data_IF_222980344427
#
_entry.id   IF_222980344427
#
_cell.length_a   1.000
_cell.length_b   1.000
_cell.length_c   1.000
_cell.angle_alpha   90.00
_cell.angle_beta   90.00
_cell.angle_gamma   90.00
#
_symmetry.space_group_name_H-M   'P 1'
#
loop_
_entity.id
_entity.type
_entity.pdbx_description
1 polymer ?
#
# COMPACT_ATOMS: atom_id res chain seq x y z
N UNK A 1 7.65 33.57 33.72
CA UNK A 1 7.82 31.97 33.98
C UNK A 1 7.37 31.55 32.49
N UNK A 2 5.77 31.91 32.12
CA UNK A 2 5.29 31.67 30.98
C UNK A 2 5.63 32.32 29.73
N UNK A 3 6.57 33.25 29.84
CA UNK A 3 6.54 34.07 28.64
C UNK A 3 8.23 33.29 28.14
N UNK A 4 8.86 33.04 28.76
CA UNK A 4 9.93 31.64 28.12
C UNK A 4 9.84 30.59 27.70
N UNK A 5 8.89 29.42 28.67
CA UNK A 5 8.31 28.89 28.38
C UNK A 5 7.43 28.83 26.93
N UNK A 6 6.63 29.81 26.56
CA UNK A 6 5.99 29.71 25.43
C UNK A 6 6.63 30.33 24.14
N UNK A 7 7.68 31.41 24.28
CA UNK A 7 8.71 31.40 23.23
C UNK A 7 9.65 30.48 22.83
N UNK A 8 9.82 29.63 23.54
CA UNK A 8 10.92 28.11 23.80
C UNK A 8 9.96 26.82 23.05
N UNK A 9 8.58 27.17 23.12
CA UNK A 9 7.60 25.99 22.85
C UNK A 9 7.54 26.54 21.02
N UNK A 10 7.06 27.49 20.71
CA UNK A 10 6.93 28.46 19.77
C UNK A 10 7.92 28.44 18.59
N UNK A 11 9.30 28.31 19.30
CA UNK A 11 10.64 28.01 18.70
C UNK A 11 10.74 26.97 18.19
N UNK A 12 10.76 25.66 19.34
CA UNK A 12 10.32 24.28 18.81
C UNK A 12 9.21 24.21 17.82
N UNK A 13 8.83 24.51 18.30
CA UNK A 13 7.08 23.76 17.18
C UNK A 13 7.63 24.45 16.02
N UNK A 14 7.89 25.51 15.74
CA UNK A 14 8.12 26.52 14.64
C UNK A 14 9.52 25.66 13.67
N UNK A 15 10.72 25.40 14.52
CA UNK A 15 12.03 25.00 14.20
C UNK A 15 11.44 23.54 13.73
N UNK A 16 10.36 22.35 14.38
CA UNK A 16 10.48 21.48 14.04
C UNK A 16 9.20 21.27 12.59
N UNK A 17 8.70 22.32 12.78
CA UNK A 17 7.24 22.13 11.25
C UNK A 17 8.70 22.92 10.15
N UNK A 18 9.75 23.87 10.48
CA UNK A 18 10.92 24.81 9.13
C UNK A 18 11.88 23.24 9.24
N UNK A 19 11.90 22.70 10.01
CA UNK A 19 13.15 21.11 9.49
C UNK A 19 11.73 20.19 9.22
N UNK A 20 11.25 19.92 8.10
CA UNK A 20 10.53 19.30 7.51
C UNK A 20 11.69 18.22 7.18
N UNK A 21 11.92 16.91 7.89
CA UNK A 21 13.17 16.37 7.96
C UNK A 21 13.16 15.36 6.09
N UNK A 22 14.40 16.57 6.12
CA UNK A 22 14.35 16.22 4.48
C UNK A 22 13.97 15.20 4.17
N UNK A 23 12.87 15.22 3.14
CA UNK A 23 12.79 13.36 2.86
C UNK A 23 13.89 13.17 1.64
N UNK A 24 14.48 12.54 2.16
CA UNK A 24 15.29 11.93 1.18
C UNK A 24 14.74 11.05 -0.03
N UNK A 25 14.07 11.84 -0.99
CA UNK A 25 13.42 10.77 -1.64
C UNK A 25 14.63 9.96 -2.57
N UNK A 26 14.23 9.04 -2.53
CA UNK A 26 15.10 7.80 -3.09
C UNK A 26 15.61 8.55 -4.89
N UNK A 27 16.97 8.51 -5.28
CA UNK A 27 17.10 8.79 -5.96
C UNK A 27 16.51 7.80 -7.41
N UNK A 28 15.86 6.90 -6.62
CA UNK A 28 15.31 6.24 -7.83
C UNK A 28 13.83 6.18 -7.80
N UNK A 29 13.09 6.35 -8.96
CA UNK A 29 11.87 6.33 -9.07
C UNK A 29 11.02 4.87 -9.10
N UNK A 30 11.71 3.82 -9.60
CA UNK A 30 11.05 2.76 -9.86
C UNK A 30 12.07 1.46 -9.08
N UNK A 31 12.08 0.60 -8.44
CA UNK A 31 12.94 -0.72 -8.52
C UNK A 31 13.41 -0.82 -9.33
N UNK A 32 13.23 -0.57 -10.79
CA UNK A 32 13.97 -0.59 -12.15
C UNK A 32 15.33 -0.10 -12.14
N UNK A 33 15.57 0.89 -11.14
CA UNK A 33 16.46 2.07 -11.48
C UNK A 33 17.96 1.50 -10.73
N UNK A 34 17.43 0.48 -9.57
CA UNK A 34 18.61 0.15 -9.01
C UNK A 34 19.04 -1.32 -9.66
N UNK A 35 20.11 -1.25 -10.09
CA UNK A 35 21.02 -2.00 -10.64
C UNK A 35 21.18 -3.62 -9.89
N UNK A 36 20.98 -4.34 -10.26
CA UNK A 36 21.22 -5.73 -10.07
C UNK A 36 19.97 -6.34 -8.91
N UNK A 37 18.82 -5.36 -8.53
CA UNK A 37 17.62 -5.33 -7.87
C UNK A 37 17.02 -6.46 -8.43
N UNK A 38 16.47 -7.19 -7.28
CA UNK A 38 14.80 -7.97 -8.13
C UNK A 38 14.32 -7.97 -7.39
N UNK A 39 12.77 -7.83 -8.26
CA UNK A 39 11.21 -7.99 -7.31
C UNK A 39 10.89 -9.44 -7.81
N UNK A 40 10.12 -9.56 -6.68
CA UNK A 40 9.09 -11.19 -6.05
C UNK A 40 7.93 -10.18 -6.27
N UNK A 41 6.95 -11.10 -7.38
CA UNK A 41 5.88 -10.79 -7.61
C UNK A 41 5.21 -12.05 -7.66
N UNK A 42 4.02 -11.42 -6.94
CA UNK A 42 2.76 -12.49 -7.01
C UNK A 42 2.56 -13.29 -8.25
N UNK A 43 2.29 -14.66 -8.38
CA UNK A 43 1.49 -15.60 -9.65
C UNK A 43 -0.12 -14.82 -9.76
N UNK A 44 -0.38 -14.52 -8.86
CA UNK A 44 -2.15 -14.13 -8.95
C UNK A 44 -2.19 -12.82 -8.06
N UNK A 45 -0.94 -11.79 -8.74
CA UNK A 45 -1.09 -10.19 -8.67
C UNK A 45 -2.30 -9.98 -9.28
N UNK A 46 -2.03 -10.62 -10.94
CA UNK A 46 -2.78 -9.75 -12.19
C UNK A 46 -4.55 -10.42 -12.22
N UNK A 47 -4.45 -11.61 -10.80
CA UNK A 47 -5.90 -12.91 -11.19
C UNK A 47 -7.10 -11.72 -10.81
N UNK A 48 -7.65 -10.02 -11.16
CA UNK A 48 -8.94 -9.52 -10.93
C UNK A 48 -9.92 -9.66 -12.19
N UNK A 49 -9.44 -9.65 -13.35
CA UNK A 49 -10.19 -10.55 -14.49
C UNK A 49 -10.83 -11.90 -14.45
N UNK A 50 -11.94 -11.97 -14.52
CA UNK A 50 -12.79 -13.15 -14.70
C UNK A 50 -13.35 -13.60 -16.15
N UNK A 51 -11.69 -14.27 -16.92
CA UNK A 51 -11.51 -14.59 -17.91
C UNK A 51 -11.95 -16.07 -18.04
N UNK A 52 -12.83 -16.17 -19.04
CA UNK A 52 -13.19 -17.58 -19.30
C UNK A 52 -13.12 -18.06 -20.83
N UNK A 53 -12.62 -19.52 -20.91
CA UNK A 53 -11.95 -19.78 -19.96
C UNK A 53 -10.53 -19.11 -19.53
N UNK A 54 -10.44 -19.35 -18.08
CA UNK A 54 -9.19 -19.01 -17.38
C UNK A 54 -7.71 -19.62 -18.01
N UNK A 55 -7.19 -18.44 -18.90
CA UNK A 55 -5.70 -18.42 -19.23
C UNK A 55 -5.06 -19.77 -18.06
N UNK A 56 -3.56 -20.33 -18.58
CA UNK A 56 -2.52 -20.59 -17.50
C UNK A 56 -1.86 -19.33 -16.82
N UNK A 57 -2.38 -19.43 -15.56
CA UNK A 57 -1.44 -18.77 -14.25
C UNK A 57 0.04 -17.77 -15.09
N UNK A 58 0.94 -18.47 -15.19
CA UNK A 58 2.21 -18.20 -15.80
C UNK A 58 2.21 -17.53 -17.36
N UNK A 59 1.18 -17.81 -18.06
CA UNK A 59 0.92 -17.73 -19.20
C UNK A 59 0.28 -16.09 -19.23
N UNK A 60 -1.10 -16.05 -18.24
CA UNK A 60 -1.58 -15.08 -17.79
C UNK A 60 -0.76 -13.36 -17.36
N UNK A 61 0.39 -13.88 -15.94
CA UNK A 61 0.86 -13.49 -15.41
C UNK A 61 1.89 -12.62 -16.11
N UNK A 62 2.56 -13.39 -17.45
CA UNK A 62 3.54 -12.58 -18.90
C UNK A 62 2.77 -11.80 -19.27
N UNK A 63 1.32 -11.66 -19.86
CA UNK A 63 0.71 -11.27 -21.03
C UNK A 63 0.09 -10.07 -19.95
N UNK A 64 -0.37 -10.18 -18.80
CA UNK A 64 -0.64 -8.66 -18.36
C UNK A 64 0.66 -8.08 -17.61
N UNK A 65 1.81 -8.41 -17.59
CA UNK A 65 2.92 -8.31 -16.96
C UNK A 65 3.57 -7.23 -18.08
N UNK A 66 3.50 -7.83 -19.89
CA UNK A 66 3.62 -7.06 -20.85
C UNK A 66 3.26 -6.03 -20.93
N UNK A 67 2.00 -6.48 -20.98
CA UNK A 67 1.45 -5.07 -21.49
C UNK A 67 1.57 -3.93 -20.31
N UNK A 68 1.69 -3.93 -19.04
CA UNK A 68 1.51 -3.21 -18.16
C UNK A 68 3.31 -2.25 -18.16
N UNK A 69 3.98 -3.10 -18.57
CA UNK A 69 4.95 -2.90 -19.23
C UNK A 69 5.31 -1.77 -20.33
N UNK A 70 4.79 -2.70 -21.60
CA UNK A 70 4.70 -1.52 -22.87
C UNK A 70 3.53 -0.17 -22.54
N UNK A 71 2.73 -0.29 -21.65
CA UNK A 71 1.57 1.18 -21.18
C UNK A 71 2.99 1.73 -20.57
N UNK A 72 3.46 1.67 -19.61
CA UNK A 72 4.37 2.69 -18.69
C UNK A 72 5.71 3.36 -19.30
N UNK A 73 6.34 1.95 -20.10
CA UNK A 73 7.43 2.36 -20.49
C UNK A 73 7.40 3.07 -22.12
N UNK A 74 6.94 4.12 -22.06
CA UNK A 74 7.68 4.75 -23.18
C UNK A 74 8.90 5.51 -23.13
N UNK A 75 9.81 5.17 -22.01
CA UNK A 75 10.68 5.37 -21.75
C UNK A 75 12.04 4.57 -22.32
N UNK A 76 12.44 5.08 -22.96
CA UNK A 76 13.73 4.54 -23.59
C UNK A 76 14.37 3.54 -22.68
N UNK A 77 14.88 4.02 -21.59
CA UNK A 77 15.36 3.51 -20.23
C UNK A 77 15.14 1.56 -19.67
N UNK A 78 13.73 1.73 -20.38
CA UNK A 78 13.65 0.04 -20.07
C UNK A 78 13.23 -0.87 -21.25
N UNK A 79 13.85 -0.40 -22.47
CA UNK A 79 13.60 -0.73 -23.44
C UNK A 79 14.55 -2.63 -23.87
N UNK A 80 15.79 -2.53 -23.34
CA UNK A 80 16.22 -3.69 -23.02
C UNK A 80 15.54 -4.92 -22.28
N UNK A 81 14.93 -4.36 -21.48
CA UNK A 81 13.91 -5.17 -20.52
C UNK A 81 13.15 -5.90 -21.40
N UNK A 82 12.20 -4.95 -21.80
CA UNK A 82 11.38 -4.62 -23.13
C UNK A 82 11.73 -6.31 -24.00
N UNK A 83 12.64 -6.18 -24.53
CA UNK A 83 13.01 -6.77 -25.48
C UNK A 83 13.25 -8.07 -25.45
N UNK A 84 14.10 -8.01 -24.03
CA UNK A 84 14.25 -9.64 -23.29
C UNK A 84 12.35 -10.44 -23.20
N UNK A 85 12.05 -9.78 -22.69
CA UNK A 85 10.24 -10.11 -22.73
C UNK A 85 9.91 -10.59 -23.97
N UNK A 86 10.05 -10.18 -24.93
CA UNK A 86 9.54 -9.73 -26.01
C UNK A 86 10.18 -11.15 -26.68
N UNK A 87 11.42 -11.12 -26.89
CA UNK A 87 12.29 -12.18 -27.31
C UNK A 87 11.62 -13.62 -26.44
N UNK A 88 11.21 -13.97 -25.60
CA UNK A 88 10.26 -14.81 -24.85
C UNK A 88 9.29 -15.15 -25.40
N UNK A 89 8.32 -14.01 -25.40
CA UNK A 89 6.88 -14.43 -26.03
C UNK A 89 6.79 -15.17 -27.01
N UNK A 90 7.49 -15.42 -28.65
CA UNK A 90 7.34 -16.10 -29.79
C UNK A 90 7.53 -17.67 -29.68
N UNK A 91 8.58 -17.99 -28.42
CA UNK A 91 8.68 -19.82 -28.66
C UNK A 91 7.50 -20.39 -27.60
N UNK A 92 6.81 -19.73 -27.31
CA UNK A 92 5.37 -20.32 -26.66
C UNK A 92 4.37 -20.73 -27.42
N UNK A 93 3.96 -19.56 -28.46
CA UNK A 93 2.44 -20.20 -28.92
C UNK A 93 3.18 -20.89 -30.17
N UNK A 94 4.17 -21.03 -31.13
CA UNK A 94 4.56 -21.95 -32.11
C UNK A 94 4.87 -23.48 -31.56
N UNK A 95 5.02 -23.74 -30.55
CA UNK A 95 4.68 -25.01 -29.76
C UNK A 95 3.60 -25.35 -29.63
N UNK A 96 2.23 -24.17 -29.90
CA UNK A 96 1.12 -25.14 -29.19
C UNK A 96 0.47 -25.62 -30.91
N UNK A 97 1.37 -25.51 -31.75
CA UNK A 97 0.70 -25.75 -33.36
C UNK A 97 0.82 -27.24 -33.80
N UNK A 98 1.84 -27.42 -33.33
CA UNK A 98 2.52 -28.97 -34.09
C UNK A 98 2.46 -30.10 -33.38
N UNK A 99 1.57 -30.36 -32.55
CA UNK A 99 1.26 -31.62 -32.17
C UNK A 99 -0.49 -32.04 -32.19
N UNK A 100 -0.76 -33.41 -32.86
CA UNK A 100 -1.69 -33.65 -33.60
C UNK A 100 -2.52 -34.23 -32.50
N UNK A 101 -3.06 -34.03 -31.45
CA UNK A 101 -4.05 -33.40 -30.11
C UNK A 101 -4.82 -32.37 -29.52
N UNK A 102 -6.07 -32.21 -30.36
CA UNK A 102 -6.82 -30.79 -29.59
C UNK A 102 -7.21 -31.12 -28.40
N UNK A 103 -6.42 -32.33 -27.53
CA UNK A 103 -6.65 -32.37 -25.89
C UNK A 103 -7.02 -31.01 -25.48
N UNK A 104 -7.29 -30.06 -24.93
CA UNK A 104 -6.93 -28.71 -24.04
C UNK A 104 -6.27 -28.61 -23.02
N UNK A 105 -6.16 -29.83 -22.05
CA UNK A 105 -5.28 -30.03 -21.03
C UNK A 105 -4.38 -30.31 -21.53
N UNK A 106 -3.54 -30.97 -22.59
CA UNK A 106 -2.46 -31.12 -22.87
C UNK A 106 -2.06 -29.34 -23.31
N UNK A 107 -2.09 -29.30 -24.31
CA UNK A 107 -1.95 -27.56 -24.66
C UNK A 107 -2.17 -27.12 -23.11
N UNK A 108 -3.04 -26.78 -22.41
CA UNK A 108 -2.80 -26.02 -21.17
C UNK A 108 -1.58 -26.32 -20.06
N UNK A 109 -1.24 -27.93 -20.03
CA UNK A 109 -0.08 -27.98 -19.25
C UNK A 109 0.95 -27.12 -19.87
N UNK A 110 1.27 -27.79 -21.11
CA UNK A 110 2.18 -27.25 -22.25
C UNK A 110 2.74 -26.08 -21.65
N UNK A 111 1.27 -25.18 -22.27
CA UNK A 111 1.58 -23.87 -22.21
C UNK A 111 1.89 -23.44 -20.72
N UNK A 112 1.61 -23.68 -19.58
CA UNK A 112 1.69 -23.68 -18.26
C UNK A 112 3.33 -24.20 -18.15
N UNK A 113 3.49 -25.07 -18.86
CA UNK A 113 5.48 -25.69 -18.35
C UNK A 113 6.39 -24.64 -18.86
N UNK A 114 5.65 -24.25 -20.23
CA UNK A 114 6.78 -23.76 -20.79
C UNK A 114 6.69 -21.89 -20.49
N UNK A 115 6.05 -21.43 -20.24
CA UNK A 115 5.41 -20.49 -19.51
C UNK A 115 6.19 -20.30 -18.22
N UNK A 116 6.11 -21.49 -17.14
CA UNK A 116 6.96 -21.44 -16.19
C UNK A 116 8.47 -21.86 -16.10
N UNK A 117 8.92 -22.49 -16.90
CA UNK A 117 10.41 -22.15 -17.49
C UNK A 117 11.18 -20.85 -18.04
N UNK A 118 10.31 -19.96 -18.66
CA UNK A 118 10.17 -18.79 -19.61
C UNK A 118 10.57 -18.15 -18.12
N UNK A 119 9.72 -17.71 -17.28
CA UNK A 119 9.41 -16.90 -16.39
C UNK A 119 10.55 -16.93 -15.10
N UNK A 120 10.56 -17.89 -14.69
CA UNK A 120 11.97 -18.37 -13.61
C UNK A 120 13.03 -17.14 -13.45
N UNK A 121 13.60 -17.88 -14.88
CA UNK A 121 14.85 -16.88 -15.30
C UNK A 121 15.09 -15.41 -15.77
N UNK A 122 13.75 -14.62 -15.60
CA UNK A 122 13.79 -13.41 -16.14
C UNK A 122 14.39 -12.76 -15.00
N UNK A 123 15.27 -11.90 -15.06
CA UNK A 123 16.11 -10.69 -14.53
C UNK A 123 15.36 -9.79 -15.04
N UNK A 124 14.50 -8.49 -13.75
CA UNK A 124 14.46 -8.74 -12.20
C UNK A 124 13.42 -8.95 -11.60
N UNK A 125 12.71 -9.87 -12.48
CA UNK A 125 11.32 -10.16 -12.11
C UNK A 125 11.44 -11.65 -11.88
N UNK A 126 11.26 -12.07 -10.61
CA UNK A 126 10.82 -13.37 -9.79
C UNK A 126 9.35 -13.56 -9.83
N UNK A 127 8.78 -14.43 -9.53
CA UNK A 127 7.68 -14.76 -9.52
C UNK A 127 7.58 -15.92 -8.54
N UNK A 128 6.25 -15.92 -7.59
CA UNK A 128 6.15 -16.40 -6.74
C UNK A 128 4.73 -16.68 -6.48
N UNK A 129 4.43 -18.38 -5.63
CA UNK A 129 2.90 -18.52 -5.30
C UNK A 129 2.94 -17.80 -3.66
N UNK A 130 1.61 -17.29 -3.42
CA UNK A 130 1.14 -17.07 -1.81
C UNK A 130 1.38 -18.42 -1.30
N UNK A 131 1.16 -19.82 -1.20
CA UNK A 131 1.28 -20.62 -1.00
C UNK A 131 2.92 -20.93 -0.20
N UNK A 132 3.97 -20.28 -1.13
CA UNK A 132 5.33 -20.42 -1.24
C UNK A 132 5.79 -19.56 0.01
N UNK A 133 5.41 -19.55 1.10
CA UNK A 133 5.70 -18.31 2.45
C UNK A 133 6.93 -18.94 2.64
N UNK A 134 7.41 -20.29 2.60
CA UNK A 134 8.92 -20.41 3.12
C UNK A 134 9.91 -20.03 2.03
N UNK A 135 9.30 -20.07 1.16
CA UNK A 135 10.45 -19.91 -0.21
C UNK A 135 10.25 -18.39 -0.06
N UNK A 136 9.62 -17.53 0.41
CA UNK A 136 9.42 -16.30 0.59
C UNK A 136 10.47 -15.54 1.47
N UNK A 137 10.07 -15.94 3.05
CA UNK A 137 10.96 -16.01 3.90
C UNK A 137 12.26 -16.09 3.36
N UNK A 138 12.75 -17.13 2.98
CA UNK A 138 14.00 -17.44 2.78
C UNK A 138 15.11 -16.91 1.41
N UNK A 139 14.04 -16.13 0.83
CA UNK A 139 14.72 -15.46 0.10
C UNK A 139 14.85 -14.06 0.33
N UNK A 140 13.53 -13.28 1.19
CA UNK A 140 13.66 -12.53 1.53
C UNK A 140 14.87 -11.75 2.74
N UNK A 141 14.87 -13.37 3.33
CA UNK A 141 16.19 -13.23 4.53
C UNK A 141 17.77 -13.14 3.90
N UNK A 142 17.65 -13.09 2.73
CA UNK A 142 19.33 -13.03 1.93
C UNK A 142 20.19 -11.93 2.34
N UNK A 143 19.59 -10.42 2.60
CA UNK A 143 19.71 -9.37 2.38
C UNK A 143 20.18 -9.01 1.14
N UNK A 144 19.65 -10.12 0.36
CA UNK A 144 20.13 -9.07 -1.08
C UNK A 144 19.34 -8.19 -1.70
N UNK A 145 19.44 -7.54 -3.09
CA UNK A 145 19.08 -6.64 -3.74
C UNK A 145 17.61 -7.36 -4.04
N UNK A 146 16.73 -7.79 -3.28
CA UNK A 146 15.57 -8.63 -3.59
C UNK A 146 14.13 -7.28 -2.70
N UNK A 147 13.46 -7.06 -3.66
CA UNK A 147 12.19 -6.73 -3.02
C UNK A 147 10.62 -7.18 -3.58
N UNK A 148 10.25 -7.42 -2.02
CA UNK A 148 8.62 -8.20 -2.76
C UNK A 148 7.60 -6.91 -2.66
N UNK A 149 6.52 -7.05 -3.93
CA UNK A 149 5.65 -6.19 -4.20
C UNK A 149 4.53 -7.40 -4.38
N UNK A 150 3.49 -6.13 -4.12
CA UNK A 150 2.19 -6.53 -3.60
C UNK A 150 0.87 -5.59 -3.76
N UNK A 151 0.02 -5.54 -3.16
CA UNK A 151 -1.18 -4.65 -2.96
C UNK A 151 -0.15 -4.29 -1.58
N UNK A 152 -1.09 -3.30 -1.12
CA UNK A 152 -0.46 -1.92 0.00
C UNK A 152 -1.23 -2.65 1.49
N UNK A 153 -2.06 -3.53 1.55
CA UNK A 153 -3.05 -4.19 2.29
C UNK A 153 -2.08 -5.45 2.35
N UNK A 154 -1.62 -6.16 1.81
CA UNK A 154 -0.98 -7.29 1.78
C UNK A 154 0.54 -7.03 2.28
N UNK A 155 1.15 -6.24 1.65
CA UNK A 155 2.45 -5.85 2.14
C UNK A 155 2.10 -5.24 4.02
N UNK A 156 1.59 -4.39 4.25
CA UNK A 156 0.73 -3.86 5.73
C UNK A 156 1.16 -5.26 6.56
N UNK A 157 0.05 -6.58 6.05
CA UNK A 157 -0.01 -7.60 6.61
C UNK A 157 1.03 -8.38 6.90
N UNK A 158 1.62 -8.08 5.44
CA UNK A 158 3.24 -9.33 6.32
C UNK A 158 4.40 -8.35 6.87
N UNK A 159 4.04 -7.25 6.55
CA UNK A 159 5.91 -6.58 7.40
C UNK A 159 6.05 -6.37 8.55
N UNK A 160 4.86 -6.73 9.62
CA UNK A 160 5.35 -7.07 10.91
C UNK A 160 5.81 -8.60 11.00
N UNK A 161 5.61 -9.63 10.73
CA UNK A 161 6.19 -11.01 10.33
C UNK A 161 7.44 -10.70 9.35
N UNK A 162 7.35 -10.42 8.73
CA UNK A 162 8.99 -10.45 7.80
C UNK A 162 10.11 -9.15 9.07
N UNK A 163 9.43 -8.50 9.69
CA UNK A 163 10.25 -7.71 10.47
C UNK A 163 10.91 -8.45 11.80
N UNK A 164 9.90 -9.74 12.14
CA UNK A 164 10.52 -10.66 13.32
C UNK A 164 11.09 -11.64 12.75
N UNK A 165 12.55 -11.08 12.45
CA UNK A 165 13.35 -12.41 12.34
C UNK A 165 14.70 -12.25 12.97
N UNK A 166 15.27 -13.42 13.19
CA UNK A 166 16.32 -13.69 14.19
C UNK A 166 17.84 -12.75 13.56
N UNK A 167 17.23 -12.22 12.57
CA UNK A 167 18.91 -11.22 11.72
C UNK A 167 18.73 -10.17 11.94
N UNK A 168 17.74 -9.47 13.20
CA UNK A 168 17.48 -8.04 13.52
C UNK A 168 17.56 -7.03 11.54
N UNK A 169 16.61 -7.59 10.64
CA UNK A 169 16.91 -7.14 9.48
C UNK A 169 15.35 -6.06 9.50
N UNK A 170 15.53 -4.60 9.36
CA UNK A 170 14.49 -3.56 9.20
C UNK A 170 13.90 -4.13 7.52
N UNK A 171 12.68 -4.58 7.35
CA UNK A 171 12.68 -4.33 6.52
C UNK A 171 11.56 -2.68 6.04
N UNK A 172 11.61 -2.17 4.95
CA UNK A 172 11.53 -1.18 4.54
C UNK A 172 10.21 -1.22 3.56
N UNK A 173 8.81 -0.47 3.52
CA UNK A 173 7.92 -0.09 2.72
C UNK A 173 8.06 0.87 1.85
N UNK A 174 7.82 0.40 0.28
CA UNK A 174 7.39 1.63 -0.63
C UNK A 174 6.47 1.24 -1.90
N UNK A 175 5.84 3.06 -2.04
CA UNK A 175 5.44 2.29 -3.65
C UNK A 175 5.89 2.50 -4.57
N UNK A 176 5.45 1.50 -5.43
CA UNK A 176 6.16 1.26 -6.44
C UNK A 176 5.04 1.83 -8.30
N UNK A 177 5.56 2.91 -8.67
CA UNK A 177 4.42 3.40 -9.38
C UNK A 177 4.26 2.68 -10.96
N UNK A 178 5.29 1.53 -10.98
CA UNK A 178 5.31 1.02 -12.13
C UNK A 178 3.82 -0.13 -11.99
N UNK A 179 3.03 -0.41 -11.00
CA UNK A 179 2.15 -1.21 -11.13
C UNK A 179 1.05 -0.91 -10.03
N UNK A 180 0.91 0.55 -9.93
CA UNK A 180 0.18 1.40 -9.50
C UNK A 180 -1.42 1.38 -10.60
N UNK A 181 -2.23 0.15 -9.80
CA UNK A 181 -3.94 0.05 -10.49
C UNK A 181 -4.75 1.16 -10.06
N UNK A 182 -5.35 1.86 -11.18
CA UNK A 182 -6.26 2.75 -11.24
C UNK A 182 -7.91 1.78 -11.22
N UNK A 183 -8.09 2.37 -9.85
CA UNK A 183 -9.30 1.35 -9.67
C UNK A 183 -10.40 1.88 -10.14
N UNK A 184 -11.13 2.01 -11.20
CA UNK A 184 -11.98 2.65 -11.94
C UNK A 184 -13.04 1.79 -12.41
N UNK A 185 -14.11 2.10 -12.48
CA UNK A 185 -14.93 1.72 -13.95
C UNK A 185 -14.83 2.05 -15.53
N UNK A 186 -14.78 1.42 -16.57
CA UNK A 186 -14.72 2.23 -17.65
C UNK A 186 -15.69 1.95 -18.17
N UNK A 187 -16.24 3.38 -18.71
CA UNK A 187 -17.86 4.10 -18.96
C UNK A 187 -17.38 4.61 -20.63
N UNK A 188 -17.92 3.65 -21.32
CA UNK A 188 -17.91 4.50 -22.79
C UNK A 188 -18.74 5.91 -22.72
N UNK A 189 -18.33 6.93 -23.00
CA UNK A 189 -19.22 8.61 -23.32
C UNK A 189 -20.44 8.49 -24.19
N UNK A 190 -21.89 7.55 -23.64
CA UNK A 190 -22.61 7.73 -24.39
C UNK A 190 -23.37 8.86 -23.83
N UNK A 191 -24.16 9.72 -24.73
CA UNK A 191 -25.17 11.02 -24.23
C UNK A 191 -26.06 10.22 -23.31
N UNK A 192 -26.00 10.88 -22.24
CA UNK A 192 -26.66 10.59 -21.31
C UNK A 192 -26.72 9.07 -20.49
N UNK A 193 -25.78 8.19 -20.32
CA UNK A 193 -25.13 7.12 -20.08
C UNK A 193 -26.11 7.03 -18.57
N UNK A 194 -26.82 5.95 -18.91
CA UNK A 194 -27.90 5.30 -17.62
C UNK A 194 -27.06 4.52 -16.31
N UNK A 195 -26.05 3.98 -16.90
CA UNK A 195 -24.96 3.22 -16.04
C UNK A 195 -24.21 4.08 -15.19
N UNK A 196 -23.69 5.25 -16.27
CA UNK A 196 -22.84 6.51 -15.49
C UNK A 196 -23.68 7.02 -14.28
N UNK A 197 -24.89 7.42 -14.36
CA UNK A 197 -25.78 7.97 -13.50
C UNK A 197 -26.30 7.36 -12.34
N UNK A 198 -26.45 6.13 -12.31
CA UNK A 198 -26.75 4.74 -11.60
C UNK A 198 -25.62 4.85 -11.03
N UNK A 199 -24.07 4.55 -11.04
CA UNK A 199 -22.85 4.37 -10.35
C UNK A 199 -22.61 5.24 -9.80
N UNK A 200 -22.83 6.52 -9.74
CA UNK A 200 -22.62 7.80 -8.98
C UNK A 200 -23.40 7.77 -7.87
N UNK A 201 -25.05 7.59 -8.24
CA UNK A 201 -25.54 7.78 -6.84
C UNK A 201 -25.16 6.51 -6.31
N UNK A 202 -25.22 5.51 -6.72
CA UNK A 202 -24.70 4.24 -5.46
C UNK A 202 -22.91 4.75 -4.64
N UNK A 203 -22.52 5.29 -5.55
CA UNK A 203 -21.15 5.53 -5.07
C UNK A 203 -21.17 6.80 -3.39
N UNK A 204 -22.20 7.77 -4.39
CA UNK A 204 -22.86 8.95 -3.45
C UNK A 204 -23.47 8.71 -2.15
N UNK A 205 -24.25 7.65 -2.13
CA UNK A 205 -25.30 7.16 -1.64
C UNK A 205 -24.36 6.63 -0.18
N UNK A 206 -23.31 5.83 -0.45
CA UNK A 206 -22.53 5.25 0.49
C UNK A 206 -23.34 3.36 0.45
N UNK A 207 -23.70 2.95 -0.39
CA UNK A 207 -24.29 1.57 -0.95
C UNK A 207 -23.03 0.96 -1.53
N UNK A 208 -22.43 1.51 -2.14
CA UNK A 208 -20.92 0.98 -2.72
C UNK A 208 -20.07 0.23 -1.49
N UNK A 209 -19.40 1.68 -0.77
CA UNK A 209 -18.70 1.27 0.47
C UNK A 209 -19.64 0.25 1.40
N UNK A 210 -21.02 0.34 1.64
CA UNK A 210 -21.14 -0.79 2.50
C UNK A 210 -21.40 -1.92 1.92
N UNK A 211 -21.43 -2.01 0.61
CA UNK A 211 -21.06 -3.40 -0.39
C UNK A 211 -19.60 -3.70 -0.27
N UNK A 212 -18.97 -3.18 -0.60
CA UNK A 212 -17.49 -3.03 -0.77
C UNK A 212 -17.08 -3.90 1.08
N UNK A 213 -17.58 -3.45 1.98
CA UNK A 213 -17.17 -3.61 3.29
C UNK A 213 -17.83 -4.98 3.75
N UNK A 214 -18.94 -5.10 3.30
CA UNK A 214 -19.40 -6.48 3.40
C UNK A 214 -19.05 -7.55 2.71
N UNK A 215 -18.28 -7.47 1.01
CA UNK A 215 -17.68 -7.94 0.85
C UNK A 215 -16.20 -8.83 1.04
N UNK A 216 -15.58 -7.73 1.92
CA UNK A 216 -14.46 -7.78 2.48
C UNK A 216 -14.65 -8.38 4.21
N UNK A 217 -15.92 -8.40 4.54
CA UNK A 217 -16.27 -9.17 5.40
C UNK A 217 -16.29 -10.41 5.45
N UNK A 218 -16.95 -10.80 3.93
CA UNK A 218 -17.48 -12.68 3.57
C UNK A 218 -16.21 -12.91 2.76
N UNK A 219 -15.46 -12.33 2.14
CA UNK A 219 -14.40 -13.03 1.76
C UNK A 219 -13.19 -11.57 2.27
N UNK A 220 -12.69 -11.76 2.79
CA UNK A 220 -11.27 -11.42 3.35
C UNK A 220 -10.60 -11.59 2.23
N UNK A 221 -9.70 -10.62 1.86
CA UNK A 221 -8.51 -10.42 0.82
C UNK A 221 -7.87 -11.77 0.81
N UNK A 222 -7.59 -12.31 -0.18
CA UNK A 222 -6.34 -13.35 0.07
C UNK A 222 -5.40 -13.41 0.96
N UNK A 223 -5.43 -12.85 2.50
CA UNK A 223 -3.85 -13.02 3.48
C UNK A 223 -3.25 -13.79 2.87
N UNK A 224 -2.57 -13.54 2.76
CA UNK A 224 -0.98 -14.58 2.22
C UNK A 224 -0.47 -15.51 3.14
N UNK A 225 -0.76 -15.32 4.66
CA UNK A 225 -0.39 -15.56 5.76
C UNK A 225 -1.22 -15.98 6.90
N UNK A 226 -2.65 -16.49 6.60
CA UNK A 226 -3.66 -17.45 7.22
C UNK A 226 -2.70 -18.45 8.15
N UNK A 227 -2.01 -19.08 8.41
CA UNK A 227 -1.52 -20.00 8.83
C UNK A 227 -0.53 -19.14 10.12
N UNK A 228 -0.17 -17.94 9.79
CA UNK A 228 0.24 -17.50 11.10
C UNK A 228 -1.00 -16.52 12.16
N UNK A 229 -1.76 -17.28 11.99
CA UNK A 229 -2.90 -16.75 13.27
C UNK A 229 -2.68 -16.91 14.50
N UNK A 230 -1.41 -18.09 14.75
CA UNK A 230 -0.94 -17.99 16.13
C UNK A 230 0.22 -17.23 16.61
N UNK A 231 0.45 -16.25 15.53
CA UNK A 231 1.83 -15.50 15.79
C UNK A 231 0.86 -14.02 16.85
N UNK A 232 1.95 -14.14 18.03
CA UNK A 232 0.89 -13.64 19.55
C UNK A 232 2.11 -12.60 19.75
N UNK A 233 2.51 -11.70 18.88
CA UNK A 233 3.18 -10.70 18.72
C UNK A 233 4.80 -10.96 18.45
N UNK A 234 5.82 -9.66 17.94
CA UNK A 234 6.86 -9.58 17.34
C UNK A 234 7.86 -9.57 18.76
N UNK A 235 9.26 -10.19 18.79
CA UNK A 235 10.00 -10.58 19.87
C UNK A 235 10.78 -9.46 20.09
N UNK A 236 11.48 -8.32 18.78
CA UNK A 236 11.68 -7.23 19.23
C UNK A 236 10.87 -5.99 19.77
N UNK A 237 11.96 -5.51 20.29
CA UNK A 237 11.43 -4.01 20.96
C UNK A 237 11.03 -3.24 19.68
N UNK A 238 9.73 -2.69 18.98
CA UNK A 238 9.63 -1.96 17.91
C UNK A 238 10.60 -0.54 18.20
N UNK A 239 11.35 -0.62 17.50
CA UNK A 239 12.23 0.20 17.17
C UNK A 239 10.71 1.70 16.62
N UNK A 240 10.72 2.07 17.39
CA UNK A 240 9.52 3.44 17.42
C UNK A 240 9.81 4.38 15.93
N UNK A 241 8.93 3.45 15.20
CA UNK A 241 9.30 4.37 13.36
C UNK A 241 8.12 5.63 14.17
N UNK A 242 9.08 6.81 13.80
CA UNK A 242 8.55 8.04 14.47
C UNK A 242 7.24 8.29 13.25
N UNK A 243 5.95 7.70 13.75
CA UNK A 243 4.83 7.70 12.83
C UNK A 243 4.62 9.47 13.47
N UNK A 244 4.83 10.20 12.91
CA UNK A 244 4.69 11.57 12.59
C UNK A 244 3.36 12.27 13.50
N UNK A 245 2.36 11.37 13.01
CA UNK A 245 0.82 11.26 13.48
C UNK A 245 0.74 11.42 14.84
N UNK A 246 1.76 10.65 15.76
CA UNK A 246 1.92 10.47 17.25
C UNK A 246 2.26 11.56 17.82
N UNK A 247 2.98 11.98 17.75
CA UNK A 247 3.96 13.20 18.15
C UNK A 247 2.98 14.56 18.29
N UNK A 248 3.18 14.68 16.76
CA UNK A 248 1.64 15.88 16.35
C UNK A 248 0.63 15.62 17.19
N UNK A 249 0.10 14.52 17.45
CA UNK A 249 -1.31 15.16 17.77
C UNK A 249 -1.08 14.89 19.54
N UNK A 250 0.20 14.44 20.33
CA UNK A 250 0.06 14.52 21.60
C UNK A 250 0.35 16.26 21.69
N UNK A 251 1.17 16.65 21.15
CA UNK A 251 1.48 18.04 20.98
C UNK A 251 -0.10 19.04 20.99
N UNK A 252 -0.92 18.64 20.37
CA UNK A 252 -2.18 19.52 20.17
C UNK A 252 -3.17 19.42 21.28
N UNK A 253 -3.37 17.92 21.50
CA UNK A 253 -3.78 17.64 23.20
C UNK A 253 -3.14 18.56 23.70
N UNK A 254 -1.96 18.22 24.25
CA UNK A 254 -1.89 19.31 25.56
C UNK A 254 -1.79 20.72 25.62
N UNK A 255 -1.58 21.23 23.72
CA UNK A 255 -2.23 22.65 23.59
C UNK A 255 -3.46 22.39 24.16
N UNK A 256 -4.54 22.10 23.28
CA UNK A 256 -6.00 22.03 23.70
C UNK A 256 -6.40 21.95 25.31
N UNK A 257 -6.15 20.81 26.01
CA UNK A 257 -6.55 20.81 27.37
C UNK A 257 -5.80 22.27 28.03
N UNK A 258 -4.61 22.84 27.62
CA UNK A 258 -3.96 24.23 27.83
C UNK A 258 -4.87 25.49 27.66
N UNK A 259 -5.34 25.41 26.36
CA UNK A 259 -6.66 26.46 26.23
C UNK A 259 -7.91 26.29 27.09
N UNK A 260 -8.30 25.03 27.52
CA UNK A 260 -9.59 24.65 27.91
C UNK A 260 -9.57 25.43 29.15
N UNK A 261 -7.96 25.10 29.62
CA UNK A 261 -8.16 24.94 31.08
C UNK A 261 -8.13 26.85 31.66
N UNK A 262 -7.69 27.07 30.41
CA UNK A 262 -7.26 28.84 30.35
C UNK A 262 -8.97 29.76 30.29
N UNK A 263 -9.71 28.97 29.23
CA UNK A 263 -10.97 29.45 29.57
C UNK A 263 -11.72 29.37 30.74
N UNK A 264 -11.60 28.01 31.38
CA UNK A 264 -12.34 27.82 32.49
C UNK A 264 -12.14 28.92 33.53
N UNK A 265 -10.83 29.64 33.31
CA UNK A 265 -10.47 30.49 34.64
C UNK A 265 -10.77 31.54 34.16
N UNK A 266 -10.89 32.09 33.17
CA UNK A 266 -11.45 33.08 32.63
C UNK A 266 -13.35 33.39 33.06
N UNK A 267 -13.32 32.18 32.89
CA UNK A 267 -15.06 31.89 33.21
C UNK A 267 -15.13 32.04 34.62
N UNK A 268 -14.53 31.59 35.25
CA UNK A 268 -14.55 32.15 37.12
C UNK A 268 -14.35 33.07 37.12
N UNK A 269 -12.92 33.98 36.49
CA UNK A 269 -13.44 35.09 36.82
C UNK A 269 -14.05 35.97 36.65
N UNK A 270 -14.75 35.77 35.55
CA UNK A 270 -16.18 36.88 34.98
C UNK A 270 -17.33 36.50 36.07
N UNK A 271 -17.06 35.17 36.22
CA UNK A 271 -18.21 34.83 37.33
C UNK A 271 -18.42 35.22 38.75
N UNK A 272 -16.88 35.30 39.24
CA UNK A 272 -16.75 36.31 40.48
C UNK A 272 -16.66 37.64 40.66
N UNK A 273 -16.44 38.26 39.60
CA UNK A 273 -16.63 39.72 39.33
C UNK A 273 -18.43 39.95 39.48
N UNK A 274 -18.39 39.19 38.54
CA UNK A 274 -20.28 39.26 38.30
C UNK A 274 -20.91 39.31 40.05
N UNK A 275 -20.63 38.18 40.56
CA UNK A 275 -20.87 37.68 42.24
C UNK A 275 -20.51 39.02 42.68
N UNK A 276 -19.21 39.95 42.92
CA UNK A 276 -19.06 40.73 43.54
C UNK A 276 -19.76 41.99 43.16
N UNK A 277 -19.38 42.51 42.20
CA UNK A 277 -20.92 43.39 41.51
C UNK A 277 -22.54 43.48 41.87
N UNK A 278 -23.01 42.33 41.80
CA UNK A 278 -24.25 41.57 42.30
C UNK A 278 -24.38 41.99 43.94
N UNK A 279 -23.42 41.54 44.53
CA UNK A 279 -23.55 41.86 46.32
C UNK A 279 -23.13 43.48 46.72
N UNK A 280 -22.69 44.02 45.91
CA UNK A 280 -22.06 45.26 46.31
C UNK A 280 -23.86 46.60 45.83
N UNK A 281 -24.14 46.04 45.03
CA UNK A 281 -25.83 46.53 44.23
C UNK A 281 -26.67 46.34 45.35
N UNK A 282 -26.42 45.40 46.14
CA UNK A 282 -27.78 44.80 47.37
C UNK A 282 -27.10 45.48 48.70
N UNK A 283 -25.91 45.86 48.59
CA UNK A 283 -26.23 46.51 50.04
C UNK A 283 -25.96 48.07 49.45
N UNK A 284 -25.98 48.81 48.27
CA UNK A 284 -26.54 50.59 48.41
C UNK A 284 -27.70 50.61 48.18
N UNK A 285 -29.21 49.47 49.01
CA UNK A 285 -30.59 49.46 48.62
C UNK A 285 -31.01 49.78 50.40
N UNK A 286 -30.74 51.29 50.55
CA UNK A 286 -31.36 51.58 51.50
C UNK A 286 -32.62 51.28 52.32
#
# INVERSE_FOLDING_TARGET
MAGTVLTNFYKTSFTMEMTVPVKYSPPWETWLDIEGMRVLLPLTMFDSLPAYPKPPPYYYFIEILKIKMHFYINSTKYTRFIKKFEELTPKYLDQSTAADDWNIDAIYNRLQLAAGKAVLPIPPVGVIDYNETDRLQTTLSTCKKIAYLDTTENIFSLLPFVNDNNGNVQYLTGVEPLFTVYRGWMLFTTRRNYAEKRIKIMQSSGIYAHWHDWFHLNKPPNVIFNHYANWTHPRFDVIPQLTYNSKVLTGFYISGICLVGCLICLMYELLYVWVEQTLNLVHEIP
#
